data_IF_606574171830
#
_entry.id   IF_606574171830
#
_cell.length_a   1.000
_cell.length_b   1.000
_cell.length_c   1.000
_cell.angle_alpha   90.00
_cell.angle_beta   90.00
_cell.angle_gamma   90.00
#
_symmetry.space_group_name_H-M   'P 1'
#
loop_
_entity.id
_entity.type
_entity.pdbx_description
1 polymer ?
#
# COMPACT_ATOMS: atom_id res chain seq x y z
N UNK A 1 17.46 -10.28 20.95
CA UNK A 1 18.65 -10.64 19.38
C UNK A 1 18.07 -9.53 18.79
N UNK A 2 18.69 -8.77 17.95
CA UNK A 2 18.67 -7.94 17.00
C UNK A 2 17.21 -7.62 16.04
N UNK A 3 16.62 -7.04 15.85
CA UNK A 3 15.54 -6.93 14.72
C UNK A 3 16.05 -6.85 13.79
N UNK A 4 15.11 -7.77 13.09
CA UNK A 4 15.63 -7.36 11.09
C UNK A 4 14.34 -6.90 10.72
N UNK A 5 15.43 -6.19 9.67
CA UNK A 5 14.61 -5.63 8.91
C UNK A 5 13.44 -6.42 7.91
N UNK A 6 12.41 -7.07 7.33
CA UNK A 6 11.39 -7.86 6.74
C UNK A 6 10.71 -6.67 5.82
N UNK A 7 11.24 -7.88 4.47
CA UNK A 7 10.34 -7.14 3.00
C UNK A 7 9.83 -8.10 2.46
N UNK A 8 8.38 -8.59 3.16
CA UNK A 8 7.74 -9.50 2.50
C UNK A 8 6.67 -8.95 1.09
N UNK A 9 6.95 -9.41 0.11
CA UNK A 9 6.08 -9.05 -0.97
C UNK A 9 4.85 -9.95 -0.58
N UNK A 10 3.76 -9.98 -0.87
CA UNK A 10 2.45 -10.82 -0.86
C UNK A 10 1.87 -10.79 -2.52
N UNK A 11 2.22 -10.08 -2.80
CA UNK A 11 2.04 -10.34 -4.55
C UNK A 11 3.00 -9.28 -5.67
N UNK A 12 3.02 -9.24 -6.75
CA UNK A 12 3.74 -8.73 -7.69
C UNK A 12 4.78 -9.40 -8.12
N UNK A 13 4.80 -10.40 -7.51
CA UNK A 13 6.99 -11.08 -7.55
C UNK A 13 5.90 -12.20 -8.86
N UNK A 14 6.86 -12.18 -9.77
CA UNK A 14 6.85 -13.17 -11.24
C UNK A 14 5.38 -13.30 -12.26
N UNK A 15 4.68 -11.96 -11.86
CA UNK A 15 3.30 -11.84 -12.27
C UNK A 15 3.35 -10.34 -12.55
N UNK A 16 2.08 -9.77 -13.21
CA UNK A 16 1.78 -8.42 -12.92
C UNK A 16 0.54 -8.19 -12.45
N UNK A 17 0.99 -7.20 -11.86
CA UNK A 17 -0.38 -6.85 -10.93
C UNK A 17 -0.25 -7.43 -9.11
N UNK A 18 -1.33 -6.83 -8.31
CA UNK A 18 -1.16 -7.89 -7.45
C UNK A 18 0.09 -6.79 -6.20
N UNK A 19 0.22 -6.05 -6.40
CA UNK A 19 1.20 -5.10 -6.08
C UNK A 19 1.07 -4.84 -4.36
N UNK A 20 1.64 -5.41 -3.37
CA UNK A 20 1.76 -5.25 -1.94
C UNK A 20 2.80 -5.55 -1.33
N UNK A 21 3.25 -4.85 -0.60
CA UNK A 21 4.48 -5.01 -0.33
C UNK A 21 5.01 -4.78 1.34
N UNK A 22 5.10 -5.86 2.34
CA UNK A 22 5.11 -5.37 3.22
C UNK A 22 6.36 -5.07 3.90
N UNK A 23 6.95 -3.61 4.76
CA UNK A 23 7.74 -3.50 5.54
C UNK A 23 7.60 -3.26 7.01
N UNK A 24 8.90 -4.56 7.58
CA UNK A 24 8.32 -4.92 8.97
C UNK A 24 9.58 -4.77 9.59
N UNK A 25 9.70 -4.05 11.01
CA UNK A 25 10.68 -3.96 11.84
C UNK A 25 10.55 -3.92 13.47
N UNK A 26 10.42 -5.24 13.98
CA UNK A 26 10.58 -4.81 15.50
C UNK A 26 8.79 -5.26 15.79
N UNK A 27 8.19 -4.16 16.23
CA UNK A 27 7.04 -3.98 16.51
C UNK A 27 5.84 -3.76 15.42
N UNK A 28 6.75 -2.83 14.57
CA UNK A 28 6.15 -1.85 13.19
C UNK A 28 5.81 -2.47 12.07
N UNK A 29 5.25 -2.57 11.56
CA UNK A 29 4.99 -2.45 9.88
C UNK A 29 4.31 -1.41 9.11
N UNK A 30 4.03 -1.35 7.64
CA UNK A 30 3.68 -0.57 6.72
C UNK A 30 3.82 -1.44 5.79
N UNK A 31 2.76 -1.22 4.84
CA UNK A 31 2.37 -1.59 3.34
C UNK A 31 2.54 -0.80 2.63
N UNK A 32 3.18 -1.45 1.49
CA UNK A 32 3.67 -0.79 0.21
C UNK A 32 2.82 -1.05 -0.52
N UNK A 33 1.75 0.25 -1.35
CA UNK A 33 0.72 -0.49 -2.62
C UNK A 33 -0.20 -1.48 -1.64
N UNK A 34 -1.50 -1.80 -2.28
CA UNK A 34 -2.42 -2.32 -2.80
C UNK A 34 -3.30 -2.67 -3.56
N UNK A 35 -2.64 -3.57 -4.95
CA UNK A 35 -3.02 -3.51 -5.97
C UNK A 35 -3.79 -4.89 -6.08
N UNK A 36 -4.70 -5.06 -7.57
CA UNK A 36 -5.43 -5.75 -7.95
C UNK A 36 -4.52 -6.60 -8.80
N UNK A 37 -4.90 -8.28 -8.95
CA UNK A 37 -4.44 -8.45 -10.79
C UNK A 37 -6.03 -8.71 -11.64
N UNK A 38 -5.66 -9.64 -12.40
CA UNK A 38 -6.57 -9.56 -13.54
C UNK A 38 -6.62 -10.91 -13.40
N UNK A 39 -7.57 -11.86 -13.83
CA UNK A 39 -7.79 -12.98 -13.68
C UNK A 39 -7.47 -13.31 -14.50
N UNK A 40 -6.65 -15.24 -14.83
CA UNK A 40 -6.40 -15.41 -15.82
C UNK A 40 -7.64 -15.97 -16.48
N UNK A 41 -7.84 -16.39 -18.16
CA UNK A 41 -8.79 -17.04 -18.51
C UNK A 41 -9.08 -17.63 -18.15
N UNK A 42 -8.94 -18.78 -17.50
CA UNK A 42 -9.19 -19.90 -17.18
C UNK A 42 -10.14 -19.88 -15.77
N UNK A 43 -9.93 -18.79 -15.15
CA UNK A 43 -10.95 -18.33 -13.91
C UNK A 43 -12.19 -17.42 -14.21
N UNK A 44 -13.23 -18.30 -14.95
CA UNK A 44 -14.67 -18.01 -15.13
C UNK A 44 -15.28 -17.58 -13.97
N UNK A 45 -16.25 -16.48 -14.07
CA UNK A 45 -16.80 -15.62 -13.34
C UNK A 45 -15.95 -14.88 -12.12
N UNK A 46 -15.01 -14.94 -12.15
CA UNK A 46 -13.49 -13.93 -11.22
C UNK A 46 -13.52 -12.58 -12.17
N UNK A 47 -13.82 -11.39 -11.54
CA UNK A 47 -13.61 -10.18 -11.92
C UNK A 47 -12.05 -9.57 -11.52
N UNK A 48 -11.93 -10.17 -10.51
CA UNK A 48 -10.71 -9.78 -9.66
C UNK A 48 -9.73 -10.65 -8.84
N UNK A 49 -8.44 -10.33 -8.91
CA UNK A 49 -7.37 -11.07 -7.64
C UNK A 49 -7.04 -10.46 -7.09
N UNK A 50 -6.68 -10.38 -5.41
CA UNK A 50 -6.31 -9.61 -4.76
C UNK A 50 -5.20 -10.14 -4.26
N UNK A 51 -4.48 -9.67 -3.08
CA UNK A 51 -3.44 -10.23 -2.33
C UNK A 51 -3.86 -11.34 -1.93
N UNK A 52 -3.31 -12.48 -0.56
CA UNK A 52 -3.74 -12.76 0.45
C UNK A 52 -2.86 -12.35 1.22
N UNK A 53 -4.19 -11.54 2.16
CA UNK A 53 -3.92 -10.96 3.50
C UNK A 53 -4.38 -11.36 4.97
N UNK A 54 -3.75 -12.98 4.69
CA UNK A 54 -3.80 -13.45 5.72
C UNK A 54 -2.92 -13.03 6.79
N UNK A 55 -1.43 -12.86 6.70
CA UNK A 55 -0.53 -12.26 7.31
C UNK A 55 -0.49 -11.16 8.05
N UNK A 56 -1.48 -9.85 7.08
CA UNK A 56 -1.44 -8.81 7.65
C UNK A 56 -2.29 -8.67 9.05
N UNK A 57 -3.72 -9.88 8.75
CA UNK A 57 -4.80 -10.06 9.49
C UNK A 57 -4.21 -10.86 11.24
N UNK A 58 -3.05 -11.54 11.03
CA UNK A 58 -2.57 -12.04 12.14
C UNK A 58 -2.12 -11.20 12.62
N UNK A 59 -1.36 -10.02 12.10
CA UNK A 59 -0.49 -8.96 12.51
C UNK A 59 -1.14 -7.19 12.89
N UNK A 60 -2.06 -7.28 12.74
CA UNK A 60 -2.93 -6.18 13.15
C UNK A 60 -2.96 -4.83 13.71
N UNK A 61 -2.20 -5.78 15.07
CA UNK A 61 -1.58 -3.90 15.91
C UNK A 61 -0.56 -3.89 15.62
N UNK A 62 0.08 -4.13 14.78
CA UNK A 62 1.82 -3.90 14.11
C UNK A 62 1.45 -2.94 13.17
N UNK A 63 0.32 -2.78 12.29
CA UNK A 63 0.27 -2.20 11.08
C UNK A 63 0.07 -0.48 11.68
N UNK A 64 1.04 0.68 10.65
CA UNK A 64 0.94 1.62 11.24
C UNK A 64 0.27 2.45 9.87
N UNK A 65 0.36 1.84 8.56
CA UNK A 65 -0.77 2.38 7.57
C UNK A 65 -0.44 1.71 6.38
N UNK A 66 -0.55 2.44 4.68
CA UNK A 66 -0.55 2.27 3.86
C UNK A 66 0.05 3.44 2.80
N UNK A 67 1.35 3.35 2.69
CA UNK A 67 1.59 4.21 1.53
C UNK A 67 1.45 3.47 0.20
N UNK A 68 0.76 4.62 -0.66
CA UNK A 68 0.66 3.99 -2.07
C UNK A 68 1.54 5.01 -3.28
N UNK A 69 2.70 4.33 -3.84
CA UNK A 69 3.08 5.18 -4.77
C UNK A 69 2.92 5.94 -6.37
N UNK A 70 1.53 5.29 -6.33
CA UNK A 70 0.49 5.50 -7.49
C UNK A 70 -0.71 5.11 -7.86
N UNK A 71 -1.46 5.92 -8.59
CA UNK A 71 -2.93 6.15 -8.86
C UNK A 71 -3.40 4.52 -10.10
N UNK A 72 -2.14 3.88 -10.53
CA UNK A 72 -2.51 2.45 -11.31
C UNK A 72 -3.83 1.54 -10.51
N UNK A 73 -4.60 0.43 -11.06
CA UNK A 73 -5.38 -0.42 -10.69
C UNK A 73 -4.73 -1.46 -9.82
N UNK A 74 -3.03 -2.01 -10.23
CA UNK A 74 -2.40 -2.78 -9.94
C UNK A 74 -1.78 -2.67 -8.92
N UNK A 75 -2.12 -0.96 -8.08
CA UNK A 75 -1.29 -0.66 -6.75
C UNK A 75 -2.18 -0.18 -5.92
N UNK A 76 -3.86 -0.10 -6.80
CA UNK A 76 -4.50 0.46 -5.41
C UNK A 76 -6.03 -0.42 -5.74
N UNK A 77 -5.98 -0.97 -6.56
CA UNK A 77 -7.15 -1.59 -6.94
C UNK A 77 -7.96 -2.30 -5.44
N UNK A 78 -6.77 -3.46 -5.27
CA UNK A 78 -7.16 -3.88 -3.99
C UNK A 78 -7.96 -3.15 -2.75
N UNK A 79 -7.69 -1.60 -2.62
CA UNK A 79 -7.62 -1.09 -1.10
C UNK A 79 -8.76 -1.27 -0.76
N UNK A 80 -10.23 -1.30 -1.31
CA UNK A 80 -11.57 -1.48 -0.42
C UNK A 80 -11.48 -2.72 0.27
N UNK A 81 -11.34 -3.59 -0.64
CA UNK A 81 -11.21 -4.97 -0.49
C UNK A 81 -10.68 -5.40 1.11
N UNK A 82 -9.30 -4.96 0.81
CA UNK A 82 -8.40 -4.59 2.43
C UNK A 82 -9.39 -3.82 3.46
N UNK A 83 -9.24 -2.63 3.22
CA UNK A 83 -10.02 -1.93 4.03
C UNK A 83 -11.38 -2.24 5.25
N UNK A 84 -11.96 -3.47 3.95
CA UNK A 84 -13.83 -4.22 4.62
C UNK A 84 -13.06 -4.98 5.77
N UNK A 85 -11.33 -4.98 5.76
CA UNK A 85 -10.91 -6.40 6.86
C UNK A 85 -10.29 -5.85 7.89
N UNK A 86 -9.30 -4.73 7.61
CA UNK A 86 -8.55 -4.51 8.19
C UNK A 86 -8.54 -2.53 7.79
N UNK A 87 -8.33 -1.89 9.32
CA UNK A 87 -8.17 -0.41 9.62
C UNK A 87 -6.83 -0.07 9.58
N UNK A 88 -6.74 0.50 9.01
CA UNK A 88 -5.47 1.73 8.89
C UNK A 88 -5.25 2.87 8.31
N UNK A 89 -4.39 3.83 7.88
CA UNK A 89 -4.60 5.33 7.20
C UNK A 89 -3.60 4.78 6.12
N UNK A 90 -4.15 5.96 4.91
CA UNK A 90 -3.54 5.85 4.13
C UNK A 90 -2.72 6.87 3.40
N UNK A 91 -1.23 6.69 3.06
CA UNK A 91 -0.54 7.71 2.91
C UNK A 91 -0.16 7.89 0.91
N UNK A 92 -0.69 9.04 0.57
CA UNK A 92 -0.46 9.11 -0.71
C UNK A 92 -0.41 11.09 -1.52
N UNK A 93 0.40 10.94 -2.80
CA UNK A 93 0.24 11.88 -3.50
C UNK A 93 -1.74 12.54 -3.95
N UNK A 94 -1.24 13.88 -4.08
CA UNK A 94 -2.99 14.16 -4.06
C UNK A 94 -3.88 13.75 -5.20
N UNK A 95 -3.44 13.45 -6.14
CA UNK A 95 -4.06 12.85 -7.55
C UNK A 95 -4.39 11.58 -7.33
N UNK A 96 -3.15 10.98 -6.42
CA UNK A 96 -3.37 8.75 -6.14
C UNK A 96 -5.03 9.44 -5.25
N UNK A 97 -4.42 10.18 -3.64
CA UNK A 97 -5.61 10.11 -2.84
C UNK A 97 -7.47 10.20 -3.51
N UNK A 98 -7.56 11.38 -4.38
CA UNK A 98 -8.29 11.47 -5.02
C UNK A 98 -9.57 10.63 -5.97
N UNK A 99 -8.11 9.43 -6.62
CA UNK A 99 -8.84 8.63 -7.55
C UNK A 99 -9.17 7.40 -5.79
N UNK A 100 -8.50 6.82 -4.84
CA UNK A 100 -8.79 6.01 -3.59
C UNK A 100 -9.91 6.99 -3.28
N UNK A 101 -9.86 8.03 -3.01
CA UNK A 101 -11.11 8.43 -2.32
C UNK A 101 -12.56 7.94 -3.43
N UNK A 102 -12.47 8.18 -4.73
CA UNK A 102 -13.54 7.70 -5.47
C UNK A 102 -13.87 6.42 -5.39
N UNK A 103 -12.74 5.48 -5.37
CA UNK A 103 -12.82 4.21 -4.85
C UNK A 103 -13.75 3.72 -3.66
N UNK A 104 -13.15 4.58 -2.73
CA UNK A 104 -13.89 4.52 -1.41
C UNK A 104 -15.17 4.84 -1.55
N UNK A 105 -15.59 5.76 -1.41
CA UNK A 105 -17.00 6.67 -2.02
C UNK A 105 -17.74 5.14 -2.79
N UNK A 106 -17.44 4.57 -3.46
CA UNK A 106 -18.40 3.60 -4.45
C UNK A 106 -18.63 2.21 -3.41
N UNK A 107 -17.76 2.23 -2.27
CA UNK A 107 -17.81 1.12 -1.26
C UNK A 107 -18.18 1.48 -0.03
N UNK A 108 -18.71 2.53 0.29
CA UNK A 108 -18.90 2.90 1.83
C UNK A 108 -17.96 3.05 2.57
N UNK A 109 -16.79 3.12 2.06
CA UNK A 109 -15.75 2.92 2.90
C UNK A 109 -15.02 4.58 3.30
N UNK A 110 -15.39 5.40 2.39
CA UNK A 110 -14.36 6.88 2.71
C UNK A 110 -14.58 7.73 4.08
N UNK A 111 -15.81 7.33 4.79
CA UNK A 111 -15.96 8.17 5.83
C UNK A 111 -15.40 7.72 6.92
N UNK A 112 -15.21 6.79 6.80
CA UNK A 112 -14.36 5.34 7.55
C UNK A 112 -13.02 5.42 7.42
N UNK A 113 -12.07 5.99 6.46
CA UNK A 113 -10.58 5.70 6.07
C UNK A 113 -10.07 7.25 6.23
N UNK A 114 -8.96 7.39 7.02
CA UNK A 114 -7.63 8.51 7.02
C UNK A 114 -7.07 8.09 6.03
N UNK A 115 -7.22 9.37 5.00
CA UNK A 115 -6.22 9.66 4.11
C UNK A 115 -5.13 10.84 4.17
N UNK A 116 -4.16 10.71 4.65
CA UNK A 116 -3.25 11.58 4.70
C UNK A 116 -2.46 12.43 3.18
N UNK A 117 -2.56 13.10 2.47
CA UNK A 117 -2.23 13.45 1.20
C UNK A 117 -0.72 14.42 1.69
N UNK A 118 0.60 13.36 0.61
CA UNK A 118 2.03 13.94 0.56
C UNK A 118 2.86 14.34 -0.34
N UNK A 119 3.30 15.18 -0.94
CA UNK A 119 4.06 15.72 -2.08
C UNK A 119 5.47 15.14 -1.90
N UNK A 120 6.19 15.11 -3.48
CA UNK A 120 7.52 14.73 -3.46
C UNK A 120 8.18 15.74 -2.48
N UNK A 121 9.40 14.92 -1.52
CA UNK A 121 9.70 15.46 -0.76
C UNK A 121 9.20 15.83 0.84
N UNK A 122 8.29 15.19 0.81
CA UNK A 122 7.55 15.58 2.01
C UNK A 122 8.45 14.17 3.00
N UNK A 123 8.45 13.84 4.27
CA UNK A 123 9.16 13.68 5.07
C UNK A 123 7.44 13.13 6.16
N UNK A 124 7.45 11.68 6.33
CA UNK A 124 6.52 11.36 7.79
C UNK A 124 6.95 10.29 8.43
N UNK A 125 6.61 10.04 9.56
CA UNK A 125 6.71 8.67 10.15
C UNK A 125 5.55 7.67 10.44
N UNK A 126 5.80 6.39 10.04
CA UNK A 126 5.16 5.27 10.50
C UNK A 126 5.27 4.00 11.44
N UNK A 127 5.42 4.55 12.42
CA UNK A 127 6.43 3.83 13.68
C UNK A 127 7.59 4.19 13.77
N UNK A 128 8.67 3.21 13.60
CA UNK A 128 10.21 3.59 13.98
C UNK A 128 10.34 3.53 12.13
N UNK A 129 9.63 3.89 10.80
CA UNK A 129 10.13 3.97 9.67
C UNK A 129 9.73 5.50 9.63
N UNK A 130 11.04 6.45 8.81
CA UNK A 130 10.91 7.43 8.20
C UNK A 130 10.74 7.21 6.57
N UNK A 131 9.58 7.79 6.19
CA UNK A 131 9.03 7.62 4.49
C UNK A 131 9.28 9.24 4.11
N UNK A 132 10.10 9.08 2.76
CA UNK A 132 10.37 10.77 1.74
C UNK A 132 9.84 10.09 0.69
N UNK A 133 8.54 10.63 -0.02
CA UNK A 133 8.55 11.00 -1.13
C UNK A 133 9.13 11.29 -2.25
N UNK A 134 9.80 10.62 -3.18
CA UNK A 134 10.19 10.74 -4.07
C UNK A 134 9.95 11.08 -5.71
N UNK A 135 9.75 12.51 -6.56
CA UNK A 135 9.36 12.15 -7.69
C UNK A 135 10.09 11.40 -8.37
N UNK A 136 8.98 10.88 -9.32
CA UNK A 136 9.03 9.94 -10.34
C UNK A 136 8.54 10.26 -11.44
N UNK A 137 9.00 9.60 -12.62
CA UNK A 137 8.16 10.19 -13.76
C UNK A 137 7.76 8.34 -14.34
N UNK A 138 6.64 8.32 -14.69
CA UNK A 138 5.05 7.49 -14.84
C UNK A 138 4.61 7.74 -16.37
N UNK A 139 3.83 6.45 -16.03
CA UNK A 139 2.12 7.16 -17.16
C UNK A 139 1.12 7.73 -17.07
N UNK A 140 1.27 8.04 -15.35
CA UNK A 140 0.06 8.38 -14.69
C UNK A 140 0.76 9.69 -13.98
N UNK A 141 0.26 10.72 -13.60
CA UNK A 141 1.07 11.89 -12.65
C UNK A 141 0.98 11.37 -10.80
N UNK A 142 1.70 12.31 -10.61
CA UNK A 142 2.04 12.16 -8.98
C UNK A 142 2.77 11.15 -8.87
N UNK A 143 3.36 9.99 -9.60
CA UNK A 143 4.17 9.01 -9.30
C UNK A 143 5.30 9.06 -8.37
N UNK A 144 5.49 8.73 -7.21
CA UNK A 144 7.15 8.65 -6.73
C UNK A 144 7.13 6.88 -6.19
N UNK A 145 8.73 7.00 -6.03
CA UNK A 145 9.18 6.51 -5.50
C UNK A 145 9.39 6.76 -3.72
N UNK A 146 9.79 5.83 -3.13
CA UNK A 146 9.83 5.83 -1.69
C UNK A 146 11.36 5.79 -0.79
N UNK A 147 11.93 6.76 -0.44
CA UNK A 147 13.00 6.30 0.75
C UNK A 147 12.52 6.12 2.05
N UNK A 148 13.03 4.60 2.57
CA UNK A 148 12.39 4.12 3.37
C UNK A 148 13.61 4.06 4.23
N UNK A 149 13.63 4.97 5.14
CA UNK A 149 14.87 5.32 6.41
C UNK A 149 14.07 4.19 7.37
N UNK A 150 15.28 3.43 8.34
CA UNK A 150 14.78 2.15 9.19
C UNK A 150 15.75 2.20 10.12
N UNK A 151 15.97 1.72 11.13
CA UNK A 151 16.63 1.82 12.05
C UNK A 151 18.08 0.90 11.57
N UNK A 152 18.20 0.22 10.67
CA UNK A 152 19.09 -0.23 10.13
C UNK A 152 19.85 -0.20 8.65
N UNK A 153 19.15 0.99 8.18
CA UNK A 153 19.53 1.78 7.15
C UNK A 153 18.43 2.21 6.26
N UNK A 154 18.60 2.04 5.38
CA UNK A 154 17.94 3.50 3.89
C UNK A 154 17.69 1.84 2.73
N UNK A 155 16.32 1.89 2.53
CA UNK A 155 15.72 1.19 1.60
C UNK A 155 14.97 2.27 0.37
#
# INVERSE_FOLDING_TARGET
MASKLKIIPLGGLGEIGKNLTIYEYGKDMFLVDCGMGFPDQDLYGVDMVIPDISYLKANKNRIRGMVITHGHEDHIGAIPYVLKQLDMPIYATPLTAAIIELKLEEHDLLYHTQIFTKKPGDKFKLGCFEIEFIHTNHSIADSVALAIKTPIGTV
#
